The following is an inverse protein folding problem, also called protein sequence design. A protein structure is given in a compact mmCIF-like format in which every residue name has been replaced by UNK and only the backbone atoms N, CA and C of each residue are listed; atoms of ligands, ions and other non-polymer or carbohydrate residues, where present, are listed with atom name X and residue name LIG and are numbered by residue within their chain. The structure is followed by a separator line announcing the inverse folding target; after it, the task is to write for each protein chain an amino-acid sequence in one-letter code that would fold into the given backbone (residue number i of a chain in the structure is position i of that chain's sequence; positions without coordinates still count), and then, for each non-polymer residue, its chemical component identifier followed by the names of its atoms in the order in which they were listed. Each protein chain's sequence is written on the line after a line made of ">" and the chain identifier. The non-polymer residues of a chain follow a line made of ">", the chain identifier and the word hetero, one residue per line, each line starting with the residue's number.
data_IF_211753419324
#
_entry.id   IF_211753419324
#
_cell.length_a   1.000
_cell.length_b   1.000
_cell.length_c   1.000
_cell.angle_alpha   90.00
_cell.angle_beta   90.00
_cell.angle_gamma   90.00
#
_symmetry.space_group_name_H-M   'P 1'
#
loop_
_entity.id
_entity.type
_entity.pdbx_description
1 polymer ?
#
# COMPACT_ATOMS: atom_id res chain seq x y z
N UNK A 1 -3.77 8.97 26.18
CA UNK A 1 -4.38 9.84 25.96
C UNK A 1 -4.70 9.59 24.17
N UNK A 2 -3.93 8.28 23.26
CA UNK A 2 -4.29 8.02 21.80
C UNK A 2 -3.88 6.63 22.53
N UNK A 3 -3.26 6.04 22.75
CA UNK A 3 -2.78 4.66 23.51
C UNK A 3 -3.94 3.99 23.90
N UNK A 4 -4.43 4.87 24.95
CA UNK A 4 -5.63 4.16 25.76
C UNK A 4 -7.06 3.77 25.24
N UNK A 5 -7.09 4.80 23.99
CA UNK A 5 -7.98 4.65 23.65
C UNK A 5 -8.37 3.28 22.56
N UNK A 6 -7.65 3.29 21.32
CA UNK A 6 -7.42 2.26 20.30
C UNK A 6 -5.98 1.42 20.06
N UNK A 7 -5.46 1.08 21.71
CA UNK A 7 -4.91 0.08 21.82
C UNK A 7 -4.02 -0.33 20.34
N UNK A 8 -3.64 0.65 19.86
CA UNK A 8 -2.26 0.26 18.47
C UNK A 8 -0.93 0.22 19.15
N UNK A 9 -0.61 -0.91 18.68
CA UNK A 9 0.78 -1.97 18.65
C UNK A 9 2.19 -0.93 18.24
N UNK A 10 1.74 -0.21 17.18
CA UNK A 10 2.54 0.46 16.49
C UNK A 10 2.55 1.72 16.00
N UNK A 11 3.13 2.49 15.67
CA UNK A 11 3.23 3.81 14.57
C UNK A 11 4.28 4.35 13.91
N UNK A 12 4.03 4.52 12.66
CA UNK A 12 4.85 5.45 11.58
C UNK A 12 4.20 6.34 11.76
N UNK A 13 5.02 7.67 11.32
CA UNK A 13 5.17 9.23 11.35
C UNK A 13 5.52 9.37 10.24
N UNK A 14 5.24 9.73 9.03
CA UNK A 14 5.79 10.37 7.76
C UNK A 14 6.25 12.07 7.89
N UNK A 15 7.04 12.43 7.56
CA UNK A 15 7.31 13.70 7.61
C UNK A 15 6.85 14.67 8.65
N UNK A 16 7.49 14.47 9.95
CA UNK A 16 7.06 14.72 11.36
C UNK A 16 7.07 16.30 11.41
N UNK A 17 7.64 17.28 10.53
CA UNK A 17 7.87 18.74 10.47
C UNK A 17 9.09 18.56 11.65
N UNK A 18 9.43 18.01 12.44
CA UNK A 18 10.31 18.27 13.34
C UNK A 18 11.54 17.59 13.28
N UNK A 19 12.65 17.94 14.63
CA UNK A 19 13.85 17.80 14.30
C UNK A 19 14.18 16.57 14.92
N UNK A 20 14.42 15.43 14.28
CA UNK A 20 14.73 14.02 14.46
C UNK A 20 14.57 13.62 16.20
N UNK A 21 16.17 14.99 16.99
CA UNK A 21 16.63 14.89 17.91
C UNK A 21 15.41 14.48 19.16
N UNK A 22 14.25 15.31 18.61
CA UNK A 22 12.65 14.67 19.20
C UNK A 22 12.27 13.97 19.41
N UNK A 23 12.67 13.05 18.76
CA UNK A 23 11.87 11.61 18.75
C UNK A 23 11.61 10.65 19.97
N UNK A 24 12.53 11.05 20.91
CA UNK A 24 12.68 10.36 22.14
C UNK A 24 11.74 11.01 22.79
N UNK A 25 11.68 12.41 22.57
CA UNK A 25 10.50 12.78 23.34
C UNK A 25 8.89 12.73 23.17
N UNK A 26 8.73 12.08 21.70
CA UNK A 26 7.65 11.38 21.76
C UNK A 26 7.40 9.98 21.67
N UNK A 27 8.48 9.33 21.59
CA UNK A 27 8.98 8.14 21.99
C UNK A 27 7.74 7.64 23.33
N UNK A 28 8.07 8.99 24.30
CA UNK A 28 7.85 9.06 25.71
C UNK A 28 6.62 9.67 26.01
N UNK A 29 5.75 10.56 25.09
CA UNK A 29 4.93 11.39 24.95
C UNK A 29 3.62 9.60 24.55
N UNK A 30 3.98 9.29 23.33
CA UNK A 30 3.25 8.28 23.05
C UNK A 30 3.34 6.74 24.06
N UNK A 31 4.24 7.08 24.85
CA UNK A 31 4.56 5.42 25.80
C UNK A 31 4.82 4.10 24.98
N UNK A 32 5.28 4.65 23.94
CA UNK A 32 5.80 3.41 22.97
C UNK A 32 7.47 3.27 23.60
N UNK A 33 8.09 2.21 24.28
CA UNK A 33 9.29 2.47 24.68
C UNK A 33 10.57 2.23 23.07
N UNK A 34 10.09 1.53 22.34
CA UNK A 34 10.74 1.41 21.03
C UNK A 34 10.65 2.97 20.24
N UNK A 35 11.94 3.18 19.78
CA UNK A 35 11.36 4.00 18.32
C UNK A 35 12.67 4.26 17.35
N UNK A 36 12.75 4.36 16.30
CA UNK A 36 13.56 4.59 15.29
C UNK A 36 13.20 5.33 14.27
N UNK A 37 14.10 5.76 13.52
CA UNK A 37 14.19 6.87 11.78
C UNK A 37 14.55 6.35 11.16
N UNK A 38 14.66 6.41 9.75
CA UNK A 38 15.23 6.51 8.44
C UNK A 38 15.96 7.53 8.45
N UNK A 39 17.23 7.56 7.85
CA UNK A 39 18.84 7.90 7.41
C UNK A 39 18.72 9.48 7.34
N UNK A 40 17.61 10.14 7.25
CA UNK A 40 17.93 11.55 6.71
C UNK A 40 16.38 12.25 8.31
N UNK A 41 16.32 11.32 8.73
CA UNK A 41 15.18 11.56 10.52
C UNK A 41 13.87 12.24 9.88
N UNK A 42 13.35 11.89 8.69
CA UNK A 42 11.40 12.21 8.14
C UNK A 42 10.89 11.27 8.44
N UNK A 43 11.49 10.07 8.35
CA UNK A 43 10.06 9.27 9.01
C UNK A 43 10.78 7.57 10.29
N UNK A 44 9.77 8.36 10.85
CA UNK A 44 9.83 7.77 12.30
C UNK A 44 8.75 6.74 12.58
N UNK A 45 9.31 5.49 13.34
CA UNK A 45 9.17 4.51 13.89
C UNK A 45 8.55 4.10 14.94
N UNK A 46 7.15 3.93 15.98
CA UNK A 46 7.49 3.62 17.27
C UNK A 46 6.74 2.16 17.63
N UNK A 47 7.37 1.29 18.39
CA UNK A 47 6.27 0.42 18.81
C UNK A 47 6.05 -0.08 20.45
N UNK A 48 5.26 -0.89 20.61
CA UNK A 48 5.41 -1.27 22.10
C UNK A 48 6.71 -2.25 22.39
N UNK A 49 6.12 -2.88 23.47
CA UNK A 49 7.38 -4.22 23.82
C UNK A 49 6.88 -5.57 23.56
N UNK A 50 5.67 -5.90 22.74
CA UNK A 50 5.34 -6.91 22.44
C UNK A 50 6.48 -7.66 21.14
N UNK A 51 7.30 -6.74 20.65
CA UNK A 51 7.82 -6.59 19.11
C UNK A 51 9.52 -6.82 19.29
N UNK A 52 10.04 -7.19 18.67
CA UNK A 52 11.73 -6.41 18.38
C UNK A 52 11.18 -6.19 17.08
N UNK A 53 12.38 -5.20 16.56
CA UNK A 53 12.51 -4.58 15.30
C UNK A 53 13.38 -4.78 14.62
N UNK A 54 13.75 -5.13 13.55
CA UNK A 54 14.91 -5.08 12.99
C UNK A 54 15.08 -4.14 11.58
N UNK A 55 16.06 -3.27 11.64
CA UNK A 55 15.75 -2.69 10.16
C UNK A 55 15.87 -3.17 8.78
N UNK A 56 15.39 -3.50 8.22
CA UNK A 56 15.89 -4.22 6.92
C UNK A 56 16.35 -3.30 5.58
N UNK A 57 15.77 -2.39 5.46
CA UNK A 57 16.05 -1.09 4.54
C UNK A 57 16.03 0.28 5.11
N UNK A 58 16.90 0.86 4.59
CA UNK A 58 16.75 2.41 5.23
C UNK A 58 17.47 3.47 4.28
N UNK A 59 16.39 4.38 3.92
CA UNK A 59 16.42 4.97 2.44
C UNK A 59 16.18 7.19 3.10
N UNK A 60 16.48 7.44 2.52
CA UNK A 60 15.67 8.72 2.18
C UNK A 60 13.87 8.72 2.23
N UNK A 61 13.63 7.96 1.26
CA UNK A 61 12.58 7.51 0.67
C UNK A 61 11.29 6.73 1.46
N UNK A 62 12.26 5.53 2.64
CA UNK A 62 11.74 4.47 2.52
C UNK A 62 12.43 3.70 4.25
N UNK A 63 11.60 3.60 4.86
CA UNK A 63 12.47 2.55 6.24
C UNK A 63 11.51 1.47 6.12
N UNK A 64 11.55 -0.09 6.09
CA UNK A 64 11.50 -1.50 6.10
C UNK A 64 11.89 -1.92 7.47
N UNK A 65 11.18 -2.23 7.78
CA UNK A 65 11.18 -3.16 9.54
C UNK A 65 10.95 -4.39 9.56
N UNK A 66 11.42 -5.56 9.82
CA UNK A 66 10.84 -6.49 10.46
C UNK A 66 10.58 -6.73 12.15
N UNK A 67 9.35 -6.72 12.21
CA UNK A 67 9.03 -7.13 13.58
C UNK A 67 8.65 -8.62 14.11
N UNK A 68 9.37 -8.86 15.23
CA UNK A 68 9.22 -10.77 15.58
C UNK A 68 8.27 -10.07 16.75
N UNK A 69 7.44 -10.60 16.84
CA UNK A 69 6.37 -10.57 17.75
C UNK A 69 6.87 -11.78 18.69
N UNK A 70 6.79 -11.65 20.51
CA UNK A 70 7.45 -12.25 21.44
C UNK A 70 6.77 -13.88 21.39
N UNK A 71 5.28 -13.81 21.05
CA UNK A 71 4.44 -14.59 21.10
C UNK A 71 4.43 -15.66 19.76
N UNK A 72 4.10 -14.95 18.78
CA UNK A 72 3.82 -15.33 17.17
C UNK A 72 5.17 -15.64 16.44
N UNK A 73 5.14 -16.45 15.84
CA UNK A 73 6.06 -17.07 15.02
C UNK A 73 6.33 -16.28 13.74
N UNK A 74 5.28 -15.95 13.41
CA UNK A 74 5.20 -14.98 11.96
C UNK A 74 5.70 -13.61 12.58
N UNK A 75 6.66 -13.46 11.05
CA UNK A 75 7.32 -11.81 11.27
C UNK A 75 6.30 -10.99 10.69
N UNK A 76 6.31 -9.77 10.87
CA UNK A 76 5.47 -8.59 10.31
C UNK A 76 6.65 -7.68 9.64
N UNK A 77 6.44 -7.64 8.28
CA UNK A 77 6.96 -6.49 7.56
C UNK A 77 6.68 -5.18 7.65
N UNK A 78 6.55 -4.36 8.10
CA UNK A 78 6.47 -2.91 7.98
C UNK A 78 7.31 -2.34 7.08
N UNK A 79 6.60 -1.51 5.78
CA UNK A 79 7.43 -0.63 5.27
C UNK A 79 6.68 0.90 5.35
N UNK A 80 7.16 1.89 5.50
CA UNK A 80 7.34 3.15 5.38
C UNK A 80 7.68 3.39 4.27
N UNK A 81 6.56 4.07 3.80
CA UNK A 81 7.65 4.80 2.05
C UNK A 81 6.69 6.68 2.47
N UNK A 82 8.53 7.60 2.32
CA UNK A 82 7.68 8.46 1.56
C UNK A 82 8.10 9.02 0.80
N UNK A 83 7.40 9.10 -0.73
CA UNK A 83 8.04 9.44 -2.05
C UNK A 83 6.60 10.07 -2.78
N UNK A 84 7.12 11.44 -3.34
CA UNK A 84 6.13 11.88 -3.74
C UNK A 84 7.17 12.56 -4.94
N UNK A 85 6.97 12.74 -6.22
CA UNK A 85 5.86 11.89 -7.27
C UNK A 85 5.58 10.33 -6.38
N UNK A 86 4.45 9.44 -6.80
CA UNK A 86 4.21 7.97 -6.65
C UNK A 86 3.42 6.99 -7.47
N UNK A 87 4.11 6.54 -7.89
CA UNK A 87 2.95 5.26 -8.14
C UNK A 87 2.97 3.78 -7.45
N UNK A 88 1.77 2.94 -7.16
CA UNK A 88 2.06 2.10 -6.65
C UNK A 88 0.87 1.20 -7.27
N UNK A 89 1.64 0.26 -7.76
CA UNK A 89 0.93 -0.78 -8.08
C UNK A 89 1.50 -2.73 -7.67
N UNK A 90 0.08 -3.03 -7.66
CA UNK A 90 -0.23 -4.11 -7.64
C UNK A 90 -1.63 -5.09 -7.11
N UNK A 91 -1.19 -6.51 -6.72
CA UNK A 91 -2.58 -7.40 -6.34
C UNK A 91 -2.77 -6.49 -4.56
N UNK A 92 -4.12 -6.06 -5.02
CA UNK A 92 -4.95 -5.49 -3.50
C UNK A 92 -5.85 -6.13 -2.92
N UNK A 93 -6.37 -7.18 -3.62
CA UNK A 93 -7.34 -8.51 -3.57
C UNK A 93 -8.57 -7.52 -2.98
N UNK A 94 -8.77 -6.70 -3.77
CA UNK A 94 -10.29 -6.08 -3.60
C UNK A 94 -11.22 -5.47 -4.45
N UNK A 95 -12.17 -5.84 -4.90
CA UNK A 95 -12.72 -5.93 -5.90
C UNK A 95 -13.97 -4.49 -5.51
N UNK A 96 -13.81 -3.75 -6.20
CA UNK A 96 -14.23 -2.27 -5.76
C UNK A 96 -15.94 -2.10 -6.58
N UNK A 97 -16.74 -2.66 -7.25
CA UNK A 97 -17.35 -3.11 -7.28
C UNK A 97 -18.35 -4.09 -8.37
N UNK A 98 -19.83 -4.71 -8.35
CA UNK A 98 -20.57 -5.47 -9.40
C UNK A 98 -19.74 -5.58 -10.74
N UNK A 99 -19.21 -4.96 -11.20
CA UNK A 99 -18.61 -4.43 -13.05
C UNK A 99 -17.44 -5.17 -12.55
N UNK A 100 -16.65 -5.21 -11.98
CA UNK A 100 -15.24 -5.92 -11.76
C UNK A 100 -15.28 -7.33 -10.66
N UNK A 101 -16.40 -7.77 -11.29
CA UNK A 101 -16.57 -9.34 -10.84
C UNK A 101 -17.48 -10.16 -11.30
N UNK A 102 -16.84 -11.25 -12.28
CA UNK A 102 -18.08 -12.11 -12.98
C UNK A 102 -17.93 -13.74 -12.37
N UNK A 103 -19.23 -14.03 -11.54
CA UNK A 103 -19.55 -15.57 -10.87
C UNK A 103 -18.75 -15.19 -8.97
N UNK A 104 -19.21 -16.21 -8.41
CA UNK A 104 -18.70 -16.60 -7.24
C UNK A 104 -19.88 -15.56 -6.59
N UNK A 105 -19.86 -15.35 -4.96
CA UNK A 105 -20.40 -14.61 -4.00
C UNK A 105 -20.63 -13.18 -4.64
N UNK A 106 -21.46 -12.41 -4.04
CA UNK A 106 -21.11 -11.19 -4.00
C UNK A 106 -20.22 -11.13 -2.87
N UNK A 107 -19.66 -9.85 -3.30
CA UNK A 107 -18.33 -8.95 -2.17
C UNK A 107 -19.26 -8.30 -1.27
N UNK A 108 -18.76 -8.27 -0.50
CA UNK A 108 -19.11 -7.60 0.67
C UNK A 108 -18.77 -5.67 0.33
N UNK A 109 -19.51 -5.17 0.88
CA UNK A 109 -19.82 -3.67 0.79
C UNK A 109 -18.74 -2.76 1.32
N UNK A 110 -17.84 -3.68 2.97
CA UNK A 110 -17.57 -2.91 3.98
C UNK A 110 -15.60 -3.51 3.36
N UNK A 111 -15.44 -3.91 2.55
CA UNK A 111 -13.81 -4.17 1.99
C UNK A 111 -13.98 -2.95 0.66
N UNK A 112 -14.42 -2.71 0.14
CA UNK A 112 -14.41 -1.75 -0.82
C UNK A 112 -14.28 -0.15 -0.64
N UNK A 113 -15.17 0.15 0.72
CA UNK A 113 -15.20 1.43 1.13
C UNK A 113 -13.76 1.45 1.89
N UNK A 114 -13.76 0.78 2.85
CA UNK A 114 -12.39 0.97 3.38
C UNK A 114 -11.06 1.24 2.38
N UNK A 115 -10.85 0.06 0.99
CA UNK A 115 -10.36 0.33 0.46
C UNK A 115 -10.44 2.06 -0.66
N UNK A 116 -11.25 2.50 -0.89
CA UNK A 116 -11.44 3.83 -1.42
C UNK A 116 -11.16 5.12 -0.45
N UNK A 117 -11.65 4.87 0.25
CA UNK A 117 -11.31 5.58 1.94
C UNK A 117 -9.32 5.81 1.86
N UNK A 118 -8.93 4.45 1.85
CA UNK A 118 -7.44 4.50 2.25
C UNK A 118 -6.65 4.99 1.01
N UNK A 119 -7.15 4.67 -0.15
CA UNK A 119 -6.37 5.32 -1.28
C UNK A 119 -6.59 6.98 -1.51
N UNK A 120 -8.26 7.46 -1.05
CA UNK A 120 -8.45 8.76 -1.56
C UNK A 120 -7.81 8.87 -0.31
N UNK A 121 -7.12 9.14 0.98
CA UNK A 121 -7.07 9.73 1.71
C UNK A 121 -4.89 9.67 1.41
N UNK A 122 -4.51 8.60 0.75
CA UNK A 122 -3.08 8.63 0.05
C UNK A 122 -2.70 9.56 -0.80
N UNK A 123 -4.22 10.52 -1.47
CA UNK A 123 -4.30 11.33 -2.32
C UNK A 123 -3.53 10.27 -3.70
N UNK A 124 -4.24 9.00 -3.22
CA UNK A 124 -4.00 8.45 -5.06
C UNK A 124 -5.29 8.03 -5.77
N UNK A 125 -5.11 8.02 -7.32
CA UNK A 125 -5.59 7.80 -7.94
C UNK A 125 -5.74 6.66 -9.18
N UNK A 126 -6.52 5.54 -9.58
CA UNK A 126 -6.03 4.88 -10.33
C UNK A 126 -6.13 5.43 -11.74
N UNK A 127 -4.54 4.95 -12.08
CA UNK A 127 -4.34 5.44 -13.97
C UNK A 127 -5.72 4.86 -14.49
N UNK A 128 -6.13 5.41 -15.37
CA UNK A 128 -6.92 4.68 -17.03
C UNK A 128 -6.04 3.34 -17.00
N UNK A 129 -7.20 2.03 -17.42
CA UNK A 129 -6.73 0.91 -17.98
C UNK A 129 -7.29 1.11 -19.37
N UNK A 130 -6.46 0.14 -20.34
CA UNK A 130 -7.12 -0.48 -21.45
C UNK A 130 -6.98 -2.07 -21.62
N UNK A 131 -7.60 -3.06 -22.44
CA UNK A 131 -7.65 -4.14 -22.25
C UNK A 131 -8.39 -4.82 -21.40
N UNK A 132 -8.47 -6.07 -20.89
CA UNK A 132 -8.97 -7.13 -20.43
C UNK A 132 -9.90 -5.94 -19.04
N UNK A 133 -10.59 -6.30 -19.04
CA UNK A 133 -11.30 -5.66 -17.43
C UNK A 133 -10.93 -6.62 -16.16
N UNK A 134 -10.91 -7.82 -16.14
CA UNK A 134 -10.70 -8.55 -15.14
C UNK A 134 -8.90 -8.86 -15.17
N UNK A 135 -8.22 -8.97 -13.96
CA UNK A 135 -6.87 -9.39 -13.66
C UNK A 135 -6.69 -10.49 -13.17
N UNK A 136 -7.57 -11.35 -12.91
CA UNK A 136 -7.26 -12.43 -12.44
C UNK A 136 -8.93 -13.44 -12.39
N UNK A 137 -8.44 -14.75 -12.76
CA UNK A 137 -9.04 -15.64 -12.74
C UNK A 137 -8.68 -17.03 -12.30
N UNK A 138 -9.99 -17.94 -11.50
CA UNK A 138 -9.87 -18.83 -10.32
C UNK A 138 -9.31 -20.12 -11.47
N UNK A 139 -9.37 -20.47 -12.59
CA UNK A 139 -8.81 -21.82 -13.38
C UNK A 139 -9.67 -22.27 -13.81
N UNK A 140 -11.09 -22.34 -13.26
CA UNK A 140 -12.11 -23.16 -13.51
C UNK A 140 -12.92 -22.36 -14.64
N UNK A 141 -14.26 -23.45 -15.77
CA UNK A 141 -14.88 -23.19 -16.64
C UNK A 141 -16.00 -23.12 -16.20
N UNK A 142 -16.98 -23.60 -17.46
CA UNK A 142 -18.24 -23.36 -17.15
C UNK A 142 -18.77 -22.46 -15.98
N UNK A 143 -20.42 -22.96 -14.87
CA UNK A 143 -20.95 -22.29 -14.42
C UNK A 143 -19.89 -22.11 -12.91
N UNK A 144 -18.82 -22.55 -13.20
CA UNK A 144 -17.93 -21.94 -11.72
C UNK A 144 -16.95 -21.27 -11.90
N UNK A 145 -16.58 -20.35 -13.50
CA UNK A 145 -15.88 -19.51 -13.74
C UNK A 145 -15.75 -18.10 -12.86
N UNK A 146 -15.03 -17.84 -12.47
CA UNK A 146 -14.96 -16.70 -11.49
C UNK A 146 -13.85 -15.84 -12.06
N UNK A 147 -14.36 -14.27 -12.29
CA UNK A 147 -13.25 -13.15 -13.08
C UNK A 147 -13.63 -12.27 -12.14
N UNK A 148 -12.29 -11.92 -11.43
CA UNK A 148 -12.25 -10.78 -11.00
C UNK A 148 -10.92 -9.35 -11.35
N UNK A 149 -11.74 -8.40 -10.78
CA UNK A 149 -10.16 -7.09 -10.79
C UNK A 149 -9.65 -6.91 -9.59
N UNK A 150 -8.57 -7.42 -9.33
CA UNK A 150 -7.77 -7.80 -8.40
C UNK A 150 -6.61 -6.72 -8.11
N UNK A 151 -6.20 -6.62 -9.29
CA UNK A 151 -4.62 -5.80 -9.82
C UNK A 151 -4.74 -4.27 -10.03
N UNK A 152 -4.41 -2.97 -9.73
CA UNK A 152 -4.31 -1.90 -9.82
C UNK A 152 -2.65 -1.15 -10.16
N UNK A 153 -3.16 0.00 -10.64
CA UNK A 153 -1.70 0.95 -10.68
C UNK A 153 -2.48 2.42 -10.37
N UNK A 154 -2.16 3.06 -8.62
CA UNK A 154 -2.94 4.21 -8.55
C UNK A 154 -1.36 5.35 -8.81
N UNK A 155 -1.77 6.19 -8.72
CA UNK A 155 -0.86 7.39 -8.86
C UNK A 155 -1.44 8.49 -8.20
N UNK A 156 -0.70 9.61 -7.53
CA UNK A 156 -0.79 10.98 -6.88
C UNK A 156 -0.86 11.91 -8.70
N UNK A 157 -1.34 12.99 -8.09
CA UNK A 157 -1.83 13.92 -8.87
C UNK A 157 -0.39 14.77 -9.65
N UNK A 158 0.62 14.58 -8.87
CA UNK A 158 1.87 15.32 -9.33
C UNK A 158 2.43 14.17 -9.82
N UNK A 159 2.63 13.09 -9.97
CA UNK A 159 3.49 12.18 -11.07
C UNK A 159 2.28 11.87 -12.53
N UNK A 160 1.14 12.11 -12.38
CA UNK A 160 0.47 12.28 -13.61
C UNK A 160 0.38 13.66 -14.64
N UNK A 161 0.95 14.41 -13.63
CA UNK A 161 1.40 15.80 -14.35
C UNK A 161 2.95 15.61 -14.89
N UNK A 162 3.66 15.02 -14.74
CA UNK A 162 5.30 14.38 -15.39
C UNK A 162 4.93 14.33 -16.47
N UNK A 163 4.20 13.78 -17.25
CA UNK A 163 3.31 13.21 -18.52
C UNK A 163 2.51 13.73 -19.26
N UNK A 164 2.77 13.61 -20.13
CA UNK A 164 1.65 14.60 -21.28
C UNK A 164 -0.24 13.03 -20.99
N UNK A 165 0.64 11.76 -21.05
CA UNK A 165 0.20 10.57 -21.02
C UNK A 165 0.21 9.64 -20.30
N UNK A 166 -0.99 8.78 -19.83
CA UNK A 166 -0.21 7.67 -18.51
C UNK A 166 -0.97 6.94 -18.64
N UNK A 167 -0.96 5.51 -19.28
CA UNK A 167 -2.17 4.75 -19.34
C UNK A 167 -1.56 3.18 -18.85
N UNK A 168 -2.63 2.13 -18.15
CA UNK A 168 -2.15 0.99 -17.72
C UNK A 168 -2.89 -0.40 -19.28
N UNK A 169 -2.00 -0.95 -19.55
CA UNK A 169 -2.47 -2.09 -19.73
C UNK A 169 -2.61 -3.66 -19.28
N UNK A 170 -3.84 -4.20 -19.30
CA UNK A 170 -3.56 -5.60 -18.96
C UNK A 170 -3.70 -6.27 -20.05
N UNK A 171 -2.52 -7.11 -19.70
CA UNK A 171 -2.01 -7.90 -21.04
C UNK A 171 -2.67 -9.37 -20.47
N UNK A 172 -2.24 -10.15 -21.72
CA UNK A 172 -2.63 -11.62 -21.82
C UNK A 172 -2.39 -12.31 -20.27
N UNK A 173 -2.83 -12.87 -20.19
CA UNK A 173 -2.54 -13.98 -18.67
C UNK A 173 -1.37 -15.22 -19.22
N UNK A 174 -0.31 -14.80 -18.78
CA UNK A 174 0.55 -16.29 -19.84
C UNK A 174 1.41 -16.86 -18.10
N UNK A 175 0.61 -18.03 -18.07
CA UNK A 175 1.36 -19.26 -16.94
C UNK A 175 1.38 -18.28 -15.54
N UNK A 176 0.09 -17.31 -15.13
CA UNK A 176 -0.39 -16.93 -14.01
C UNK A 176 -2.30 -16.97 -14.08
N UNK A 177 -2.65 -17.21 -12.76
CA UNK A 177 -4.02 -16.74 -12.62
C UNK A 177 -4.47 -14.99 -12.70
N UNK A 178 -3.18 -14.06 -12.64
CA UNK A 178 -3.27 -12.58 -12.24
C UNK A 178 -2.72 -12.69 -14.13
N UNK A 179 -3.43 -11.33 -14.37
CA UNK A 179 -2.55 -10.73 -15.72
C UNK A 179 -1.66 -9.52 -15.54
N UNK A 180 -0.72 -9.72 -15.86
CA UNK A 180 0.70 -8.78 -15.86
C UNK A 180 0.24 -7.29 -16.58
N UNK A 181 0.57 -6.60 -15.81
CA UNK A 181 -0.22 -4.78 -16.11
C UNK A 181 1.09 -4.05 -16.44
N UNK A 182 0.75 -3.49 -17.69
CA UNK A 182 2.21 -2.55 -18.27
C UNK A 182 1.23 -1.17 -18.34
N UNK A 183 2.32 -0.34 -17.20
CA UNK A 183 2.67 1.38 -17.17
C UNK A 183 2.99 2.13 -18.46
N UNK A 184 2.60 2.40 -19.10
CA UNK A 184 3.05 3.37 -20.22
C UNK A 184 2.83 4.59 -19.92
N UNK A 185 3.99 5.61 -19.96
CA UNK A 185 3.59 7.01 -19.75
C UNK A 185 4.47 7.75 -20.98
N UNK A 186 4.44 9.05 -21.45
CA UNK A 186 4.46 9.56 -22.45
C UNK A 186 4.55 10.76 -22.63
N UNK A 187 6.19 11.22 -23.00
CA UNK A 187 7.44 12.38 -22.13
C UNK A 187 6.60 13.59 -23.17
N UNK A 188 6.54 14.93 -22.06
CA UNK A 188 6.08 15.82 -23.19
C UNK A 188 7.37 16.08 -23.90
N UNK A 189 6.76 16.25 -25.14
CA UNK A 189 7.69 16.84 -26.32
C UNK A 189 8.27 18.34 -26.26
N UNK A 190 9.18 18.41 -25.57
CA UNK A 190 10.35 19.70 -25.35
C UNK A 190 10.35 20.52 -26.76
#
# INVERSE_FOLDING_TARGET
>A
MLHNFHKFTFIGLLEPFQNCRRINKYRRRLRMPLATSNCNGKTWFFTNRDFTTTVIKDTEQQLTLQLHHHIYIHNLFVTLVYATPRVIGGDFNVVLNTKEKIGGLPESDADHEDFEYCISSCDLNEIQFRGNPFTWWNGRGNNECIFERLDRILSNQEMQGWFNHMEVEHLARTGSDHAPMLLACEECAT
#
